data_IF_471910696318
#
_entry.id   IF_471910696318
#
_cell.length_a   1.000
_cell.length_b   1.000
_cell.length_c   1.000
_cell.angle_alpha   90.00
_cell.angle_beta   90.00
_cell.angle_gamma   90.00
#
_symmetry.space_group_name_H-M   'P 1'
#
loop_
_entity.id
_entity.type
_entity.pdbx_description
1 polymer ?
#
# COMPACT_ATOMS: atom_id res chain seq x y z
N UNK A 1 44.57 -40.40 -5.86
CA UNK A 1 44.45 -38.94 -5.47
C UNK A 1 43.41 -38.37 -5.91
N UNK A 2 42.94 -38.00 -6.93
CA UNK A 2 42.61 -37.36 -7.64
C UNK A 2 40.97 -36.99 -6.90
N UNK A 3 40.81 -38.85 -6.55
CA UNK A 3 39.28 -39.03 -5.98
C UNK A 3 38.99 -38.30 -4.87
N UNK A 4 40.03 -37.85 -3.82
CA UNK A 4 40.22 -36.93 -2.55
C UNK A 4 39.75 -35.31 -2.71
N UNK A 5 40.44 -35.06 -4.06
CA UNK A 5 41.03 -33.75 -4.11
C UNK A 5 38.89 -33.53 -4.46
N UNK A 6 38.62 -34.57 -5.44
CA UNK A 6 37.01 -34.03 -5.61
C UNK A 6 36.55 -34.09 -4.94
N UNK A 7 36.23 -34.88 -4.00
CA UNK A 7 35.60 -34.75 -2.77
C UNK A 7 35.68 -33.95 -2.18
N UNK A 8 36.68 -33.10 -1.84
CA UNK A 8 36.74 -31.94 -1.20
C UNK A 8 36.13 -30.88 -1.79
N UNK A 9 36.01 -30.69 -3.28
CA UNK A 9 35.75 -29.63 -3.76
C UNK A 9 34.22 -29.70 -3.58
N UNK A 10 33.52 -31.04 -3.72
CA UNK A 10 32.43 -31.05 -3.87
C UNK A 10 31.69 -30.79 -2.69
N UNK A 11 32.25 -31.16 -1.85
CA UNK A 11 31.63 -30.53 -0.46
C UNK A 11 31.92 -29.18 0.11
N UNK A 12 33.45 -28.39 -0.53
CA UNK A 12 32.85 -27.22 -0.36
C UNK A 12 32.29 -26.02 -1.58
N UNK A 13 31.62 -26.89 -2.57
CA UNK A 13 30.72 -25.95 -3.13
C UNK A 13 29.69 -26.33 -2.30
N UNK A 14 29.22 -27.92 -1.89
CA UNK A 14 27.90 -27.71 -1.23
C UNK A 14 27.93 -26.88 0.01
N UNK A 15 28.38 -26.21 0.51
CA UNK A 15 28.73 -25.36 2.00
C UNK A 15 28.58 -24.54 1.24
N UNK A 16 28.97 -23.84 0.18
CA UNK A 16 28.62 -22.50 -0.07
C UNK A 16 27.30 -22.49 -0.72
N UNK A 17 26.95 -23.47 -1.44
CA UNK A 17 25.24 -23.24 -1.82
C UNK A 17 24.54 -23.45 -0.15
N UNK A 18 24.38 -24.13 0.38
CA UNK A 18 24.40 -24.09 1.61
C UNK A 18 23.95 -22.38 3.03
N UNK A 19 25.27 -21.77 2.32
CA UNK A 19 25.23 -20.59 2.97
C UNK A 19 24.17 -19.41 2.48
N UNK A 20 24.29 -19.78 0.70
CA UNK A 20 23.35 -18.64 0.14
C UNK A 20 21.92 -18.76 0.41
N UNK A 21 21.97 -20.41 0.73
CA UNK A 21 20.41 -20.01 1.00
C UNK A 21 20.25 -20.15 2.39
N UNK A 22 21.15 -19.41 3.10
CA UNK A 22 20.53 -19.21 4.76
C UNK A 22 20.51 -17.66 4.40
N UNK A 23 20.50 -16.99 3.93
CA UNK A 23 20.98 -15.25 3.31
C UNK A 23 19.68 -14.84 2.60
N UNK A 24 18.73 -15.86 2.20
CA UNK A 24 17.66 -15.74 1.45
C UNK A 24 16.56 -15.83 2.73
N UNK A 25 16.61 -16.02 4.21
CA UNK A 25 15.81 -15.61 4.89
C UNK A 25 16.09 -14.40 5.29
N UNK A 26 15.32 -13.48 4.66
CA UNK A 26 15.29 -11.66 4.90
C UNK A 26 14.22 -11.86 6.03
N UNK A 27 14.46 -11.30 7.12
CA UNK A 27 13.13 -10.95 8.08
C UNK A 27 11.93 -9.87 7.33
N UNK A 28 11.45 -10.56 6.31
CA UNK A 28 10.20 -9.95 5.58
C UNK A 28 9.21 -9.89 6.47
N UNK A 29 8.82 -10.28 7.47
CA UNK A 29 7.73 -10.21 8.89
C UNK A 29 7.97 -8.83 9.39
N UNK A 30 9.13 -8.17 9.18
CA UNK A 30 9.21 -6.87 9.81
C UNK A 30 8.54 -5.89 9.05
N UNK A 31 8.19 -5.95 7.61
CA UNK A 31 7.70 -4.84 7.35
C UNK A 31 6.09 -5.32 7.22
N UNK A 32 5.70 -6.00 8.00
CA UNK A 32 4.38 -6.14 7.56
C UNK A 32 3.64 -5.09 8.94
N UNK A 33 4.78 -5.14 9.56
CA UNK A 33 4.44 -4.25 11.29
C UNK A 33 4.12 -2.48 10.75
N UNK A 34 4.61 -2.44 9.54
CA UNK A 34 4.52 -1.05 8.90
C UNK A 34 2.65 -0.44 8.92
N UNK A 35 2.01 -0.09 10.28
CA UNK A 35 1.35 0.66 10.05
C UNK A 35 0.49 1.47 9.06
N UNK A 36 0.03 0.74 8.69
CA UNK A 36 -0.80 2.01 7.58
C UNK A 36 -1.98 2.15 8.22
N UNK A 37 -2.03 3.56 8.21
CA UNK A 37 -3.25 4.36 8.81
C UNK A 37 -3.75 4.97 7.99
N UNK A 38 -4.99 4.82 7.92
CA UNK A 38 -5.72 5.49 7.07
C UNK A 38 -7.25 6.58 7.70
N UNK A 39 -7.48 7.52 7.75
CA UNK A 39 -8.42 8.06 8.79
C UNK A 39 -9.25 9.01 7.34
N UNK A 40 -10.59 8.59 7.34
CA UNK A 40 -11.35 9.57 6.22
C UNK A 40 -12.38 9.92 7.26
N UNK A 41 -12.42 11.41 6.99
CA UNK A 41 -13.16 12.50 7.59
C UNK A 41 -14.68 11.89 7.85
N UNK A 42 -15.23 11.86 6.94
CA UNK A 42 -16.47 11.29 6.95
C UNK A 42 -16.76 10.22 6.96
N UNK A 43 -16.18 9.45 7.53
CA UNK A 43 -16.01 7.84 8.01
C UNK A 43 -16.79 7.10 6.73
N UNK A 44 -16.44 7.49 5.38
CA UNK A 44 -16.38 6.85 4.55
C UNK A 44 -16.80 7.35 2.78
N UNK A 45 -18.26 6.80 2.31
CA UNK A 45 -18.52 7.56 1.03
C UNK A 45 -19.53 8.18 1.48
N UNK A 46 -19.49 9.39 1.85
CA UNK A 46 -20.27 10.37 2.38
C UNK A 46 -20.29 11.56 1.06
N UNK A 47 -21.02 11.01 0.16
CA UNK A 47 -21.08 11.73 -0.66
C UNK A 47 -21.78 13.69 -1.01
N UNK A 48 -22.48 13.36 0.31
CA UNK A 48 -22.80 14.72 0.43
C UNK A 48 -22.51 15.77 1.52
N UNK A 49 -20.86 15.27 1.72
CA UNK A 49 -19.71 16.22 2.47
C UNK A 49 -18.56 15.69 1.55
N UNK A 50 -17.73 17.10 1.72
CA UNK A 50 -16.47 17.21 1.24
C UNK A 50 -15.68 16.46 2.64
N UNK A 51 -15.29 15.48 2.51
CA UNK A 51 -14.59 14.55 2.81
C UNK A 51 -12.79 14.75 2.53
N UNK A 52 -11.82 14.66 3.69
CA UNK A 52 -10.82 14.40 3.45
C UNK A 52 -10.01 13.11 4.16
N UNK A 53 -8.83 12.74 3.52
CA UNK A 53 -8.15 11.89 3.79
C UNK A 53 -6.43 12.04 4.01
N UNK A 54 -6.34 11.06 5.36
CA UNK A 54 -5.06 10.85 5.69
C UNK A 54 -4.58 9.67 5.88
N UNK A 55 -3.31 9.50 4.98
CA UNK A 55 -2.94 8.06 5.10
C UNK A 55 -1.40 8.17 5.30
N UNK A 56 -1.03 6.93 5.90
CA UNK A 56 0.35 6.78 5.79
C UNK A 56 0.60 5.49 4.87
N UNK A 57 1.30 5.14 4.10
CA UNK A 57 1.82 4.08 3.21
C UNK A 57 3.24 3.41 3.93
N UNK A 58 3.25 2.54 3.25
CA UNK A 58 3.84 1.32 3.83
C UNK A 58 5.22 2.25 3.78
N UNK A 59 5.56 2.56 2.92
CA UNK A 59 6.68 3.02 2.51
C UNK A 59 7.42 4.22 3.40
N UNK A 60 6.66 4.65 4.39
CA UNK A 60 6.68 6.01 5.38
C UNK A 60 6.07 7.36 4.72
N UNK A 61 5.83 7.21 2.98
CA UNK A 61 5.10 8.52 3.06
C UNK A 61 3.90 8.52 2.98
N UNK A 62 4.01 10.18 3.50
CA UNK A 62 2.19 10.24 3.86
C UNK A 62 1.60 11.11 2.98
N UNK A 63 0.01 10.54 2.77
CA UNK A 63 -0.76 10.65 1.64
C UNK A 63 -1.92 12.03 2.12
N UNK A 64 -2.59 12.94 1.42
CA UNK A 64 -3.46 13.48 1.91
C UNK A 64 -4.12 14.22 0.84
N UNK A 65 -5.40 13.91 1.09
CA UNK A 65 -6.21 14.20 -0.28
C UNK A 65 -7.31 14.62 0.36
N UNK A 66 -8.51 15.69 -0.46
CA UNK A 66 -9.71 16.15 0.16
C UNK A 66 -10.48 15.60 -1.65
N UNK A 67 -12.07 15.56 -1.21
CA UNK A 67 -12.89 15.33 -2.60
C UNK A 67 -12.50 16.42 -3.21
N UNK A 68 -13.15 16.33 -4.40
CA UNK A 68 -13.17 17.75 -5.12
C UNK A 68 -14.07 16.73 -6.74
N UNK A 69 -14.80 18.31 -7.07
CA UNK A 69 -15.37 17.97 -8.13
C UNK A 69 -13.94 18.13 -9.73
N UNK A 70 -14.82 17.20 -10.56
CA UNK A 70 -13.45 17.17 -11.44
C UNK A 70 -14.67 16.82 -12.78
N UNK A 71 -14.76 17.53 -13.85
CA UNK A 71 -15.43 17.47 -15.17
C UNK A 71 -17.06 16.82 -14.57
N UNK A 72 -17.36 17.31 -13.66
CA UNK A 72 -19.27 17.00 -13.59
C UNK A 72 -19.40 16.07 -12.27
N UNK A 73 -17.83 15.53 -11.99
CA UNK A 73 -18.38 14.38 -11.34
C UNK A 73 -17.79 14.50 -10.05
N UNK A 74 -17.73 13.72 -8.75
CA UNK A 74 -17.37 13.76 -7.91
C UNK A 74 -15.97 12.84 -7.24
N UNK A 75 -14.82 13.50 -7.21
CA UNK A 75 -14.05 12.56 -6.76
C UNK A 75 -14.10 12.26 -5.50
N UNK A 76 -14.05 11.09 -4.96
CA UNK A 76 -14.28 10.78 -3.53
C UNK A 76 -13.78 10.02 -2.89
N UNK A 77 -12.68 10.45 -1.89
CA UNK A 77 -11.38 9.50 -1.53
C UNK A 77 -12.23 9.10 0.28
N UNK A 78 -11.99 7.75 -0.01
CA UNK A 78 -12.03 7.02 1.13
C UNK A 78 -11.00 6.06 1.41
N UNK A 79 -11.14 5.56 2.71
CA UNK A 79 -10.64 4.45 3.48
C UNK A 79 -11.08 3.01 3.02
N UNK A 80 -10.28 2.24 2.59
CA UNK A 80 -10.48 0.96 2.52
C UNK A 80 -9.48 -0.13 3.24
N UNK A 81 -9.65 -0.74 4.46
CA UNK A 81 -8.89 -0.92 5.37
C UNK A 81 -7.85 -0.05 5.95
N UNK A 82 -6.30 -0.12 5.41
CA UNK A 82 -5.64 0.81 5.65
C UNK A 82 -5.12 1.65 4.79
N UNK A 83 -5.70 1.61 3.66
CA UNK A 83 -5.36 1.95 2.53
C UNK A 83 -6.34 3.03 1.77
N UNK A 84 -5.95 3.93 0.98
CA UNK A 84 -6.65 4.85 0.53
C UNK A 84 -7.12 4.84 -0.73
N UNK A 85 -7.94 4.88 -1.49
CA UNK A 85 -8.94 5.23 -2.09
C UNK A 85 -9.46 5.74 -2.64
N UNK A 86 -10.08 6.02 -3.86
CA UNK A 86 -10.97 7.09 -4.67
C UNK A 86 -11.79 6.81 -5.82
N UNK A 87 -12.73 7.03 -5.90
CA UNK A 87 -13.92 6.48 -6.62
C UNK A 87 -14.70 7.55 -7.99
N UNK A 88 -14.99 7.63 -9.37
CA UNK A 88 -15.61 9.05 -9.26
C UNK A 88 -17.13 8.72 -8.97
N UNK A 89 -17.60 9.47 -8.74
CA UNK A 89 -19.25 9.57 -8.30
C UNK A 89 -19.99 10.63 -9.27
N UNK A 90 -21.01 9.95 -10.21
CA UNK A 90 -22.47 11.14 -10.51
C UNK A 90 -22.94 11.76 -9.38
N UNK A 91 -23.35 12.90 -9.15
CA UNK A 91 -23.98 13.70 -8.93
C UNK A 91 -25.33 13.69 -9.02
N UNK A 92 -26.18 13.56 -8.92
CA UNK A 92 -27.65 13.48 -9.54
C UNK A 92 -27.99 15.49 -9.75
N UNK A 93 -28.04 15.70 -8.86
CA UNK A 93 -27.80 17.55 -8.88
C UNK A 93 -26.56 18.52 -8.90
N UNK A 94 -25.62 17.80 -9.51
CA UNK A 94 -24.05 18.38 -9.92
C UNK A 94 -23.44 18.33 -8.61
N UNK A 95 -21.72 18.73 -9.07
CA UNK A 95 -21.16 18.34 -7.76
C UNK A 95 -20.53 19.95 -7.54
N UNK A 96 -19.89 20.29 -6.49
CA UNK A 96 -20.07 21.65 -5.61
C UNK A 96 -19.41 21.60 -4.49
N UNK A 97 -18.28 22.16 -4.94
CA UNK A 97 -16.99 22.18 -3.43
C UNK A 97 -16.98 21.02 -2.63
N UNK A 98 -16.64 19.64 -3.67
CA UNK A 98 -16.23 18.69 -3.41
C UNK A 98 -17.18 18.07 -2.82
N UNK A 99 -18.29 18.15 -2.71
CA UNK A 99 -19.42 17.48 -2.01
C UNK A 99 -20.68 17.45 -3.50
N UNK A 100 -21.34 16.41 -3.48
CA UNK A 100 -23.16 16.35 -4.73
C UNK A 100 -23.96 17.20 -3.97
N UNK A 101 -24.24 18.28 -4.73
CA UNK A 101 -25.47 18.56 -4.03
C UNK A 101 -26.52 17.99 -3.55
N UNK A 102 -27.57 18.55 -2.73
CA UNK A 102 -28.54 17.96 -1.88
C UNK A 102 -29.70 17.57 -3.10
#
# INVERSE_FOLDING_TARGET
MQRKEIVLIVLFVALLLLSACSMQQTPTGNAVLDIKKCIDSDYGKNISIKGTIDASLPDGTEYKDEDRCAFGLLIEHYCQGSLPFSENVRCPKGCENGACRK
#
